data_IF_520490416396
#
_entry.id   IF_520490416396
#
_cell.length_a   1.000
_cell.length_b   1.000
_cell.length_c   1.000
_cell.angle_alpha   90.00
_cell.angle_beta   90.00
_cell.angle_gamma   90.00
#
_symmetry.space_group_name_H-M   'P 1'
#
loop_
_entity.id
_entity.type
_entity.pdbx_description
1 polymer ?
#
# COMPACT_ATOMS: atom_id res chain seq x y z
N UNK A 1 -6.54 19.42 12.97
CA UNK A 1 -6.62 18.79 11.38
C UNK A 1 -6.08 17.40 11.80
N UNK A 2 -7.10 17.07 11.14
CA UNK A 2 -6.73 15.63 11.24
C UNK A 2 -5.69 15.15 9.70
N UNK A 3 -4.75 14.32 10.22
CA UNK A 3 -3.80 13.70 9.24
C UNK A 3 -4.46 12.06 8.51
N UNK A 4 -5.11 12.61 7.63
CA UNK A 4 -5.93 10.98 7.63
C UNK A 4 -4.42 10.06 6.87
N UNK A 5 -3.70 10.55 6.14
CA UNK A 5 -2.40 10.00 5.98
C UNK A 5 -1.69 8.89 7.13
N UNK A 6 -1.92 9.26 8.12
CA UNK A 6 -1.31 8.89 9.67
C UNK A 6 -2.28 7.86 10.15
N UNK A 7 -3.55 7.54 10.02
CA UNK A 7 -4.72 6.89 10.33
C UNK A 7 -4.04 5.08 9.91
N UNK A 8 -4.70 4.32 10.74
CA UNK A 8 -4.67 3.10 10.61
C UNK A 8 -5.36 2.42 9.36
N UNK A 9 -4.74 1.30 8.68
CA UNK A 9 -5.36 0.92 7.25
C UNK A 9 -6.67 -0.49 7.96
N UNK A 10 -7.55 -0.35 7.23
CA UNK A 10 -8.37 -1.67 7.15
C UNK A 10 -7.45 -2.88 7.03
N UNK A 11 -6.80 -4.14 8.13
CA UNK A 11 -7.10 -5.07 7.67
C UNK A 11 -7.72 -6.17 8.23
N UNK A 12 -8.70 -5.49 8.97
CA UNK A 12 -9.39 -6.58 9.74
C UNK A 12 -10.09 -7.61 8.35
N UNK A 13 -10.25 -8.80 9.06
CA UNK A 13 -11.24 -9.85 8.09
C UNK A 13 -12.40 -9.38 8.13
N UNK A 14 -13.43 -9.04 8.79
CA UNK A 14 -14.79 -8.88 8.65
C UNK A 14 -14.87 -6.89 9.38
N UNK A 15 -14.60 -5.74 8.74
CA UNK A 15 -14.59 -4.28 8.98
C UNK A 15 -16.52 -4.09 9.53
N UNK A 16 -17.34 -4.60 8.37
CA UNK A 16 -18.67 -4.66 8.40
C UNK A 16 -19.36 -4.56 9.90
N UNK A 17 -18.88 -6.07 10.29
CA UNK A 17 -19.21 -6.71 11.58
C UNK A 17 -18.83 -6.36 12.31
N UNK A 18 -17.53 -5.63 12.76
CA UNK A 18 -16.99 -5.02 13.93
C UNK A 18 -17.29 -3.22 14.00
N UNK A 19 -17.88 -3.52 12.72
CA UNK A 19 -19.24 -2.08 12.78
C UNK A 19 -20.34 -1.80 12.98
N UNK A 20 -20.85 -3.08 12.87
CA UNK A 20 -22.31 -2.94 13.14
C UNK A 20 -22.31 -3.09 15.10
N UNK A 21 -20.91 -4.58 15.58
CA UNK A 21 -21.27 -4.44 16.74
C UNK A 21 -20.73 -3.62 17.83
N UNK A 22 -19.95 -2.62 17.65
CA UNK A 22 -19.39 -1.04 17.68
C UNK A 22 -20.85 -0.31 17.61
N UNK A 23 -21.29 -0.35 17.14
CA UNK A 23 -22.95 0.88 16.77
C UNK A 23 -23.72 0.10 17.82
N UNK A 24 -23.74 -1.13 18.12
CA UNK A 24 -24.69 -2.06 18.98
C UNK A 24 -24.44 -1.85 20.61
N UNK A 25 -23.04 -1.62 20.54
CA UNK A 25 -22.78 -1.47 21.90
C UNK A 25 -22.18 -2.39 22.51
N UNK A 26 -21.96 -3.84 21.49
CA UNK A 26 -21.70 -5.02 21.86
C UNK A 26 -20.36 -5.35 22.31
N UNK A 27 -19.67 -5.10 23.35
CA UNK A 27 -18.20 -4.93 23.47
C UNK A 27 -18.31 -6.41 23.78
N UNK A 28 -18.96 -7.51 24.44
CA UNK A 28 -18.09 -8.79 24.44
C UNK A 28 -18.40 -9.58 23.32
N UNK A 29 -19.28 -9.20 22.52
CA UNK A 29 -19.28 -9.83 21.06
C UNK A 29 -17.70 -9.70 20.35
N UNK A 30 -17.13 -8.58 20.40
CA UNK A 30 -15.90 -7.78 20.08
C UNK A 30 -14.82 -8.17 20.16
N UNK A 31 -14.71 -8.44 21.81
CA UNK A 31 -13.35 -9.02 22.65
C UNK A 31 -13.80 -10.52 22.00
N UNK A 32 -14.51 -11.39 21.83
CA UNK A 32 -14.48 -12.63 21.44
C UNK A 32 -14.00 -13.07 20.05
N UNK A 33 -14.46 -11.95 19.41
CA UNK A 33 -14.56 -12.22 17.80
C UNK A 33 -13.31 -11.50 17.29
N UNK A 34 -12.56 -10.87 17.93
CA UNK A 34 -11.29 -10.09 17.63
C UNK A 34 -9.98 -9.90 18.66
N UNK A 35 -9.16 -10.32 18.37
CA UNK A 35 -8.04 -10.72 19.04
C UNK A 35 -7.33 -9.12 19.93
N UNK A 36 -8.09 -7.71 19.23
CA UNK A 36 -7.40 -6.57 20.50
C UNK A 36 -8.66 -5.64 19.70
N UNK A 37 -9.34 -5.23 20.87
CA UNK A 37 -10.62 -4.00 20.79
C UNK A 37 -10.14 -2.59 20.34
N UNK A 38 -9.29 -2.52 20.67
CA UNK A 38 -8.34 -1.49 20.74
C UNK A 38 -7.75 -1.20 18.94
N UNK A 39 -7.11 -1.91 18.59
CA UNK A 39 -6.83 -2.40 17.36
C UNK A 39 -7.87 -2.28 16.34
N UNK A 40 -9.43 -2.73 16.88
CA UNK A 40 -10.44 -2.80 16.21
C UNK A 40 -11.28 -1.46 15.73
N UNK A 41 -10.86 -0.74 16.87
CA UNK A 41 -11.40 0.55 17.24
C UNK A 41 -10.84 1.79 16.60
N UNK A 42 -9.35 1.44 16.18
CA UNK A 42 -8.16 2.07 15.69
C UNK A 42 -8.68 1.94 14.03
N UNK A 43 -8.42 0.70 14.14
CA UNK A 43 -9.14 0.64 12.56
C UNK A 43 -10.26 1.42 11.46
N UNK A 44 -11.36 1.34 12.71
CA UNK A 44 -12.82 1.72 12.34
C UNK A 44 -12.74 3.69 12.31
N UNK A 45 -11.47 4.08 12.48
CA UNK A 45 -11.24 5.41 12.42
C UNK A 45 -11.88 5.81 11.02
N UNK A 46 -11.28 5.01 9.95
CA UNK A 46 -11.56 6.42 8.92
C UNK A 46 -12.88 5.58 8.17
N UNK A 47 -13.71 5.19 8.74
CA UNK A 47 -14.90 4.55 8.37
C UNK A 47 -16.23 6.09 8.88
N UNK A 48 -15.75 6.61 10.15
CA UNK A 48 -16.32 7.47 10.74
C UNK A 48 -16.06 9.21 9.46
N UNK A 49 -15.13 9.02 8.33
CA UNK A 49 -15.01 9.68 7.32
C UNK A 49 -16.58 9.73 6.28
N UNK A 50 -17.44 10.29 6.27
CA UNK A 50 -18.83 10.27 5.67
C UNK A 50 -18.89 11.47 5.02
N UNK A 51 -19.06 11.49 3.61
CA UNK A 51 -19.64 12.97 3.02
C UNK A 51 -20.43 13.70 3.05
N UNK A 52 -20.83 14.82 3.15
CA UNK A 52 -21.90 15.37 3.36
C UNK A 52 -23.55 14.42 2.17
N UNK A 53 -24.38 14.93 2.39
CA UNK A 53 -25.59 14.65 1.61
C UNK A 53 -25.19 15.14 0.21
N UNK A 54 -25.33 14.80 -0.68
CA UNK A 54 -25.48 14.99 -2.06
C UNK A 54 -23.38 15.64 -2.76
N UNK A 55 -22.64 14.98 -2.00
CA UNK A 55 -21.26 15.20 -1.86
C UNK A 55 -20.84 13.72 -1.85
N UNK A 56 -19.42 13.65 -2.34
CA UNK A 56 -18.43 12.56 -2.30
C UNK A 56 -17.22 13.00 -2.35
N UNK A 57 -16.15 11.94 -1.52
CA UNK A 57 -14.73 12.14 -1.59
C UNK A 57 -14.60 11.63 -3.17
N UNK A 58 -13.72 12.88 -3.44
CA UNK A 58 -12.66 12.45 -4.65
C UNK A 58 -11.09 12.38 -3.80
N UNK A 59 -10.43 10.55 -3.94
CA UNK A 59 -9.43 10.76 -3.30
C UNK A 59 -8.50 10.20 -4.57
N UNK A 60 -7.40 10.93 -4.59
CA UNK A 60 -6.27 10.51 -5.45
C UNK A 60 -4.97 10.97 -4.83
N UNK A 61 -3.81 9.84 -5.18
CA UNK A 61 -2.42 9.84 -4.53
C UNK A 61 -1.59 9.77 -5.89
N UNK A 62 -0.41 10.22 -5.45
CA UNK A 62 0.58 10.05 -6.84
C UNK A 62 1.29 9.18 -6.72
N UNK A 63 1.55 7.73 -8.16
CA UNK A 63 1.31 6.60 -8.46
C UNK A 63 3.04 6.83 -8.18
N UNK A 64 4.05 6.23 -7.42
CA UNK A 64 4.99 5.97 -7.01
C UNK A 64 6.02 7.25 -7.16
N UNK A 65 5.50 8.66 -6.24
CA UNK A 65 6.06 9.87 -6.78
C UNK A 65 7.77 9.89 -6.32
N UNK A 66 7.70 9.33 -5.49
CA UNK A 66 9.53 9.50 -4.71
C UNK A 66 10.12 8.60 -6.18
N UNK A 67 9.81 7.47 -6.45
CA UNK A 67 10.84 6.93 -7.49
C UNK A 67 10.97 7.39 -8.71
N UNK A 68 9.55 8.77 -9.19
CA UNK A 68 9.77 9.43 -10.43
C UNK A 68 10.59 10.61 -10.29
N UNK A 69 10.48 11.55 -9.17
CA UNK A 69 11.69 12.19 -9.07
C UNK A 69 13.17 12.14 -8.90
N UNK A 70 13.21 10.73 -8.34
CA UNK A 70 14.64 10.34 -7.84
C UNK A 70 15.03 9.87 -9.13
N UNK A 71 14.61 9.21 -9.75
CA UNK A 71 14.96 8.59 -11.54
C UNK A 71 15.03 9.88 -12.37
N UNK A 72 14.41 11.09 -12.12
CA UNK A 72 14.64 12.23 -13.15
C UNK A 72 16.20 12.84 -12.53
N UNK A 73 16.24 13.05 -11.25
CA UNK A 73 17.66 13.65 -10.96
C UNK A 73 18.44 12.94 -11.19
N UNK A 74 18.72 11.72 -10.85
CA UNK A 74 19.61 10.73 -11.43
C UNK A 74 20.08 10.50 -12.82
N UNK A 75 18.92 11.07 -13.53
CA UNK A 75 18.89 10.93 -15.07
C UNK A 75 18.67 9.20 -15.35
N UNK A 76 18.04 8.74 -14.74
CA UNK A 76 17.91 7.08 -14.81
C UNK A 76 16.76 6.63 -16.06
N UNK A 77 17.10 7.10 -17.16
CA UNK A 77 16.66 6.48 -18.49
C UNK A 77 15.78 6.10 -18.23
N UNK A 78 15.98 4.39 -18.69
CA UNK A 78 14.81 3.16 -18.49
C UNK A 78 14.06 3.19 -16.79
N UNK A 79 13.98 3.72 -15.83
CA UNK A 79 13.39 4.08 -14.68
C UNK A 79 12.10 4.99 -15.31
N UNK A 80 12.57 6.20 -16.11
CA UNK A 80 11.90 7.31 -16.72
C UNK A 80 11.24 6.70 -17.95
N UNK A 81 11.48 5.70 -18.94
CA UNK A 81 10.77 5.23 -19.89
C UNK A 81 9.53 4.45 -19.13
N UNK A 82 10.02 3.07 -18.23
CA UNK A 82 8.89 2.63 -17.95
C UNK A 82 7.91 3.14 -17.31
N UNK A 83 8.58 4.19 -16.75
CA UNK A 83 7.02 5.29 -16.35
C UNK A 83 6.29 6.08 -17.19
N UNK A 84 6.65 6.38 -18.53
CA UNK A 84 6.03 6.76 -19.77
C UNK A 84 5.05 5.68 -20.29
N UNK A 85 5.69 4.28 -20.33
CA UNK A 85 5.32 3.38 -21.36
C UNK A 85 3.88 2.70 -20.10
N UNK A 86 4.37 2.11 -19.10
CA UNK A 86 3.71 1.28 -18.34
C UNK A 86 3.37 1.65 -16.81
N UNK A 87 4.14 2.44 -16.59
CA UNK A 87 4.46 2.36 -14.79
C UNK A 87 4.51 1.06 -13.96
N UNK A 88 4.66 0.36 -14.69
CA UNK A 88 5.14 -1.02 -13.56
C UNK A 88 6.29 -1.08 -12.93
N UNK A 89 6.74 -0.04 -12.43
CA UNK A 89 8.41 -0.09 -12.34
C UNK A 89 8.86 -0.87 -11.14
N UNK A 90 8.00 -1.50 -10.13
CA UNK A 90 8.16 -2.81 -9.09
C UNK A 90 8.29 -4.25 -9.77
N UNK A 91 7.74 -4.03 -10.90
CA UNK A 91 7.71 -5.60 -11.47
C UNK A 91 9.15 -5.83 -12.68
N UNK A 92 9.21 -4.51 -13.56
CA UNK A 92 10.29 -4.00 -14.29
C UNK A 92 11.80 -4.27 -13.07
N UNK A 93 11.72 -3.55 -11.79
CA UNK A 93 12.76 -4.10 -10.97
C UNK A 93 13.52 -5.32 -10.83
N UNK A 94 12.01 -5.93 -10.36
CA UNK A 94 11.62 -7.41 -9.93
C UNK A 94 12.51 -8.10 -11.53
N UNK A 95 11.90 -8.11 -12.24
CA UNK A 95 12.53 -8.61 -13.78
C UNK A 95 14.01 -7.96 -13.68
N UNK A 96 14.63 -7.48 -13.78
CA UNK A 96 16.23 -7.04 -13.79
C UNK A 96 16.84 -7.66 -12.74
N UNK A 97 16.18 -7.85 -11.59
CA UNK A 97 17.47 -8.09 -10.40
C UNK A 97 16.99 -9.90 -10.49
N UNK A 98 16.13 -10.17 -10.65
CA UNK A 98 15.78 -11.73 -10.69
C UNK A 98 16.16 -12.15 -11.90
N UNK A 99 15.94 -12.06 -13.05
CA UNK A 99 16.09 -12.37 -14.68
C UNK A 99 14.66 -13.05 -15.33
N UNK A 100 13.88 -12.80 -13.93
CA UNK A 100 12.49 -13.29 -14.97
C UNK A 100 11.85 -12.28 -16.12
N UNK A 101 10.86 -12.91 -16.71
CA UNK A 101 10.36 -12.04 -17.84
C UNK A 101 9.49 -11.19 -16.77
N UNK A 102 9.03 -10.21 -17.33
CA UNK A 102 7.98 -9.42 -16.43
C UNK A 102 6.46 -9.94 -16.66
N UNK A 103 6.45 -10.23 -18.16
CA UNK A 103 4.87 -10.94 -18.11
C UNK A 103 4.43 -11.95 -17.09
N UNK A 104 5.57 -12.79 -16.74
CA UNK A 104 5.54 -13.59 -15.62
C UNK A 104 5.58 -13.25 -14.05
N UNK A 105 5.43 -11.69 -14.19
CA UNK A 105 5.33 -11.44 -12.62
C UNK A 105 3.81 -9.88 -12.07
N UNK A 106 2.93 -11.32 -12.53
CA UNK A 106 1.10 -10.75 -12.20
C UNK A 106 0.57 -11.54 -11.68
N UNK A 107 -0.18 -11.10 -11.20
CA UNK A 107 -1.32 -11.89 -9.89
C UNK A 107 -2.21 -13.10 -10.57
N UNK A 108 -1.94 -14.07 -9.78
CA UNK A 108 -2.05 -15.57 -9.98
C UNK A 108 -0.89 -16.30 -10.33
N UNK A 109 0.26 -15.91 -10.68
CA UNK A 109 1.76 -16.28 -10.72
C UNK A 109 2.10 -16.43 -9.71
N UNK A 110 3.37 -17.90 -9.57
CA UNK A 110 3.85 -17.83 -8.37
C UNK A 110 4.85 -16.68 -8.32
N UNK A 111 5.59 -15.90 -9.50
CA UNK A 111 6.46 -15.25 -9.34
C UNK A 111 6.18 -13.41 -9.18
N UNK A 112 4.61 -13.54 -9.03
CA UNK A 112 4.18 -12.05 -8.56
C UNK A 112 4.77 -11.54 -7.01
N UNK A 113 5.28 -13.03 -6.65
CA UNK A 113 5.62 -12.13 -5.15
C UNK A 113 7.56 -11.98 -5.34
N UNK A 114 7.76 -12.13 -6.24
CA UNK A 114 9.14 -11.02 -6.69
C UNK A 114 8.97 -9.17 -6.70
N UNK A 115 7.49 -9.27 -6.96
CA UNK A 115 7.03 -7.79 -7.56
C UNK A 115 7.35 -7.24 -5.21
N UNK A 116 7.16 -7.78 -4.52
CA UNK A 116 7.28 -6.93 -3.18
C UNK A 116 8.71 -6.77 -2.93
N UNK A 117 9.14 -7.81 -3.87
CA UNK A 117 11.25 -7.63 -3.67
C UNK A 117 11.47 -6.74 -4.33
N UNK A 118 10.77 -6.76 -5.65
CA UNK A 118 11.17 -5.13 -6.86
C UNK A 118 10.86 -3.84 -6.11
N UNK A 119 9.64 -4.44 -5.03
CA UNK A 119 9.17 -2.73 -4.46
C UNK A 119 9.70 -2.22 -3.54
N UNK A 120 10.41 -3.25 -2.56
CA UNK A 120 11.22 -2.96 -1.06
C UNK A 120 12.77 -2.66 -1.89
N UNK A 121 13.22 -3.13 -3.07
CA UNK A 121 14.58 -2.57 -3.92
C UNK A 121 14.77 -1.09 -4.19
N UNK A 122 13.33 -0.81 -4.93
CA UNK A 122 12.99 0.74 -5.49
C UNK A 122 13.18 1.29 -4.82
N UNK A 123 12.34 1.65 -3.72
CA UNK A 123 12.30 2.34 -2.39
C UNK A 123 13.52 2.45 -1.52
N UNK A 124 13.66 1.05 -0.97
CA UNK A 124 15.43 1.37 -0.21
C UNK A 124 16.62 1.53 -0.41
N UNK A 125 16.56 1.57 -2.30
CA UNK A 125 17.68 2.16 -2.78
C UNK A 125 17.14 4.24 -2.80
N UNK A 126 16.00 4.34 -3.27
CA UNK A 126 15.52 5.57 -2.92
C UNK A 126 15.89 6.41 -2.00
N UNK A 127 15.75 5.67 -0.96
CA UNK A 127 16.17 6.05 0.81
C UNK A 127 17.79 5.93 1.25
N UNK A 128 18.61 5.74 0.27
CA UNK A 128 20.11 5.46 0.78
C UNK A 128 20.24 4.37 1.66
N UNK A 129 18.98 2.85 1.15
CA UNK A 129 19.26 1.80 1.75
C UNK A 129 20.29 1.17 1.03
N UNK A 130 20.92 0.57 1.62
CA UNK A 130 22.40 -0.53 1.67
C UNK A 130 22.50 -1.82 1.64
N UNK A 131 23.47 -2.77 1.20
CA UNK A 131 23.22 -4.03 2.18
C UNK A 131 24.03 -3.96 3.19
N UNK A 132 23.57 -3.81 4.45
CA UNK A 132 24.93 -4.13 5.31
C UNK A 132 25.36 -5.24 5.24
N UNK A 133 26.70 -5.32 5.29
CA UNK A 133 27.71 -6.69 5.47
C UNK A 133 27.64 -6.64 7.12
N UNK A 134 27.29 -7.62 7.38
CA UNK A 134 27.52 -8.46 8.33
C UNK A 134 28.84 -9.00 8.72
#
# INVERSE_FOLDING_TARGET
LVQVQNLPRNNMRDLNLARKLLLAGDYESLELLFDSVPDVLSQLIRTAFIPSKGHRFIVSDFSAIEARVIAWLAGEGWVIDTFKDHGKIYEMTASKMFGVPMELIVRGNPEYELREKGKLATLACGYQGSVSRR
#
